data_IF_479687106108
#
_entry.id   IF_479687106108
#
_cell.length_a   1.000
_cell.length_b   1.000
_cell.length_c   1.000
_cell.angle_alpha   90.00
_cell.angle_beta   90.00
_cell.angle_gamma   90.00
#
_symmetry.space_group_name_H-M   'P 1'
#
loop_
_entity.id
_entity.type
_entity.pdbx_description
1 polymer ?
#
# COMPACT_ATOMS: atom_id res chain seq x y z
N UNK A 1 -7.95 25.92 -1.52
CA UNK A 1 -8.16 24.65 -1.58
C UNK A 1 -9.18 24.33 -0.23
N UNK A 2 -10.17 23.39 -0.12
CA UNK A 2 -10.75 23.26 0.46
C UNK A 2 -10.51 22.20 1.10
N UNK A 3 -10.10 22.60 2.95
CA UNK A 3 -10.33 21.39 3.64
C UNK A 3 -11.34 21.18 4.82
N UNK A 4 -11.16 20.10 5.07
CA UNK A 4 -12.24 19.71 5.74
C UNK A 4 -12.24 20.42 7.32
N UNK A 5 -13.39 20.73 7.95
CA UNK A 5 -13.44 21.35 9.16
C UNK A 5 -13.97 20.57 9.89
N UNK A 6 -13.53 20.82 11.35
CA UNK A 6 -13.82 20.10 12.75
C UNK A 6 -15.17 20.65 12.96
N UNK A 7 -16.22 19.99 13.00
CA UNK A 7 -17.41 19.99 13.70
C UNK A 7 -17.75 19.01 14.78
N UNK A 8 -18.86 19.46 15.53
CA UNK A 8 -19.18 18.66 16.52
C UNK A 8 -20.19 17.49 16.17
N UNK A 9 -20.09 16.26 16.49
CA UNK A 9 -20.72 14.88 15.56
C UNK A 9 -22.14 15.22 15.89
N UNK A 10 -22.97 15.83 16.42
CA UNK A 10 -24.28 16.12 16.39
C UNK A 10 -25.10 16.86 14.94
N UNK A 11 -23.74 17.60 14.42
CA UNK A 11 -24.27 18.48 13.11
C UNK A 11 -23.98 17.76 12.12
N UNK A 12 -23.75 16.59 12.21
CA UNK A 12 -23.37 15.36 11.10
C UNK A 12 -24.55 14.03 11.30
N UNK A 13 -25.33 14.32 12.71
CA UNK A 13 -26.17 13.06 12.93
C UNK A 13 -25.45 11.89 13.44
N UNK A 14 -24.31 12.43 14.24
CA UNK A 14 -23.52 11.41 15.08
C UNK A 14 -23.56 11.29 16.27
N UNK A 15 -23.33 10.45 16.70
CA UNK A 15 -23.28 10.45 18.39
C UNK A 15 -22.18 10.16 19.05
N UNK A 16 -22.18 11.56 20.20
CA UNK A 16 -20.79 11.68 20.52
C UNK A 16 -20.36 10.82 21.61
N UNK A 17 -21.30 9.65 22.30
CA UNK A 17 -21.27 9.01 22.98
C UNK A 17 -20.77 7.18 22.47
N UNK A 18 -21.16 7.56 21.05
CA UNK A 18 -20.61 6.63 20.37
C UNK A 18 -19.22 6.66 19.97
N UNK A 19 -18.25 8.02 19.52
CA UNK A 19 -17.30 8.42 19.26
C UNK A 19 -16.33 8.44 21.16
N UNK A 20 -17.34 8.22 21.68
CA UNK A 20 -16.32 7.59 22.71
C UNK A 20 -16.16 6.89 22.84
N UNK A 21 -16.86 5.48 22.42
CA UNK A 21 -16.18 4.03 22.77
C UNK A 21 -14.92 4.05 22.11
N UNK A 22 -14.62 4.36 20.66
CA UNK A 22 -13.32 4.58 20.20
C UNK A 22 -12.53 4.58 20.88
N UNK A 23 -12.33 5.51 22.01
CA UNK A 23 -11.24 5.50 23.30
C UNK A 23 -11.12 4.35 24.08
N UNK A 24 -11.86 3.86 24.50
CA UNK A 24 -11.90 2.32 24.98
C UNK A 24 -11.75 1.36 24.34
N UNK A 25 -11.68 1.18 23.30
CA UNK A 25 -11.52 0.08 21.74
C UNK A 25 -9.77 -0.01 21.90
N UNK A 26 -9.43 1.39 22.01
CA UNK A 26 -8.13 1.86 21.33
C UNK A 26 -7.13 1.23 22.98
N UNK A 27 -7.31 2.16 24.48
CA UNK A 27 -6.83 1.63 25.46
C UNK A 27 -6.83 0.23 25.40
N UNK A 28 -7.64 -0.30 25.04
CA UNK A 28 -7.75 -1.74 25.11
C UNK A 28 -6.70 -2.92 24.65
N UNK A 29 -6.81 -2.56 23.19
CA UNK A 29 -5.54 -2.43 22.09
C UNK A 29 -4.20 -2.12 22.46
N UNK A 30 -4.14 -1.21 22.92
CA UNK A 30 -2.53 -0.55 23.92
C UNK A 30 -2.25 -1.56 25.09
N UNK A 31 -3.43 -1.62 26.01
CA UNK A 31 -2.98 -2.74 26.97
C UNK A 31 -2.72 -4.34 26.83
N UNK A 32 -3.02 -4.67 25.61
CA UNK A 32 -3.28 -5.97 25.25
C UNK A 32 -1.58 -6.31 24.29
N UNK A 33 -1.32 -5.03 24.18
CA UNK A 33 0.14 -4.70 22.68
C UNK A 33 -0.38 -5.40 21.73
N UNK A 34 -1.57 -4.88 21.56
CA UNK A 34 -1.81 -5.03 19.89
C UNK A 34 -0.93 -4.70 19.03
N UNK A 35 -0.90 -3.01 19.40
CA UNK A 35 0.35 -2.03 18.74
C UNK A 35 0.25 -1.20 19.83
N UNK A 36 1.76 -0.27 19.68
CA UNK A 36 2.17 0.62 20.34
C UNK A 36 1.57 2.26 20.41
N UNK A 37 0.70 2.36 19.44
CA UNK A 37 -0.04 4.17 18.94
C UNK A 37 -0.50 3.61 17.73
N UNK A 38 -1.46 4.93 17.54
CA UNK A 38 -2.38 4.86 16.50
C UNK A 38 -3.10 6.35 16.48
N UNK A 39 -3.45 6.51 15.75
CA UNK A 39 -4.23 7.47 15.14
C UNK A 39 -5.52 7.57 14.70
N UNK A 40 -6.64 7.65 15.15
CA UNK A 40 -7.81 7.72 14.73
C UNK A 40 -8.76 8.96 14.25
N UNK A 41 -9.28 8.83 12.65
CA UNK A 41 -9.82 10.06 11.92
C UNK A 41 -11.14 9.45 12.20
N UNK A 42 -12.00 10.05 12.15
CA UNK A 42 -13.30 9.99 11.42
C UNK A 42 -13.76 11.32 11.22
N UNK A 43 -14.33 10.94 9.51
CA UNK A 43 -15.15 12.39 9.21
C UNK A 43 -16.46 11.79 8.23
N UNK A 44 -17.38 13.15 8.13
CA UNK A 44 -19.28 12.50 7.63
C UNK A 44 -19.03 13.79 7.14
N UNK A 45 -19.58 13.26 5.72
CA UNK A 45 -20.50 14.44 4.94
C UNK A 45 -19.47 15.91 5.13
N UNK A 46 -17.85 15.58 4.97
CA UNK A 46 -17.01 16.40 4.67
C UNK A 46 -16.88 16.98 5.66
N UNK A 47 -17.09 16.43 7.41
CA UNK A 47 -16.21 16.90 8.50
C UNK A 47 -15.96 16.22 9.55
N UNK A 48 -14.85 17.13 10.04
CA UNK A 48 -14.13 16.04 10.42
C UNK A 48 -14.96 15.76 11.84
N UNK A 49 -15.35 14.85 12.51
CA UNK A 49 -16.20 14.76 13.83
C UNK A 49 -14.96 14.17 14.91
N UNK A 50 -13.95 13.60 14.58
CA UNK A 50 -13.21 12.92 15.80
C UNK A 50 -11.76 12.99 15.21
N UNK A 51 -10.52 13.66 15.89
CA UNK A 51 -8.95 13.12 15.23
C UNK A 51 -8.53 13.27 16.65
N UNK A 52 -8.09 11.89 17.34
CA UNK A 52 -7.50 11.55 18.06
C UNK A 52 -6.05 10.45 18.16
N UNK A 53 -5.20 11.10 18.40
CA UNK A 53 -3.59 10.23 18.64
C UNK A 53 -3.90 9.47 19.81
N UNK A 54 -2.99 8.45 20.14
CA UNK A 54 -2.91 7.32 21.35
C UNK A 54 -1.63 6.75 20.93
N UNK A 55 -1.45 6.67 22.53
CA UNK A 55 0.05 6.15 22.70
C UNK A 55 1.34 6.33 21.96
N UNK A 56 2.01 5.68 22.13
CA UNK A 56 3.50 6.06 21.68
C UNK A 56 4.03 4.76 19.70
N UNK A 57 5.64 5.59 19.63
CA UNK A 57 5.59 4.90 18.10
C UNK A 57 6.10 3.80 18.46
N UNK A 58 6.46 3.23 19.67
CA UNK A 58 7.22 1.95 20.44
C UNK A 58 7.19 1.61 21.34
N UNK A 59 6.88 0.56 21.79
CA UNK A 59 7.04 0.10 23.42
C UNK A 59 8.14 0.89 24.67
N UNK A 60 8.86 1.28 23.76
CA UNK A 60 9.86 1.87 24.35
C UNK A 60 9.23 3.27 24.98
N UNK A 61 8.52 3.86 24.29
CA UNK A 61 7.71 4.92 24.96
C UNK A 61 8.21 6.24 24.77
N UNK A 62 9.38 6.19 23.73
CA UNK A 62 10.23 7.72 23.84
C UNK A 62 9.68 8.99 23.11
N UNK A 63 8.51 8.61 22.20
CA UNK A 63 8.40 9.71 20.92
C UNK A 63 6.57 9.11 21.46
N UNK A 64 5.84 9.85 21.53
CA UNK A 64 4.39 9.88 21.44
C UNK A 64 4.03 10.31 20.18
N UNK A 65 2.62 9.60 19.95
CA UNK A 65 1.62 9.72 18.85
C UNK A 65 1.44 10.95 18.62
N UNK A 66 0.84 12.07 17.68
CA UNK A 66 0.41 13.32 18.07
C UNK A 66 -0.18 13.65 16.10
N UNK A 67 -0.77 14.50 16.22
CA UNK A 67 -1.13 15.03 14.46
C UNK A 67 -0.61 14.72 13.83
N UNK A 68 0.45 14.75 13.87
CA UNK A 68 1.67 14.93 12.76
C UNK A 68 2.53 13.60 12.46
N UNK A 69 2.27 12.76 13.24
CA UNK A 69 2.82 11.54 12.73
C UNK A 69 2.57 11.03 11.58
N UNK A 70 3.33 10.41 10.91
CA UNK A 70 3.68 10.03 9.30
C UNK A 70 3.38 8.43 9.71
N UNK A 71 2.73 7.65 8.81
CA UNK A 71 2.42 6.34 8.78
C UNK A 71 2.81 5.64 7.47
N UNK A 72 3.70 4.62 7.51
CA UNK A 72 3.57 3.41 6.27
C UNK A 72 2.13 3.06 5.99
N UNK A 73 1.37 3.44 4.76
CA UNK A 73 0.37 3.24 4.55
C UNK A 73 0.36 1.75 3.73
N UNK A 74 1.02 1.33 4.13
CA UNK A 74 1.31 -0.70 3.53
C UNK A 74 0.28 -0.22 2.23
N UNK A 75 -0.45 -1.93 2.35
CA UNK A 75 -1.27 -2.04 1.72
C UNK A 75 -2.56 -0.75 1.10
N UNK A 76 -2.44 -0.22 2.39
CA UNK A 76 -3.54 0.76 1.66
C UNK A 76 -3.48 1.88 0.77
N UNK A 77 -2.03 1.89 0.28
CA UNK A 77 -1.58 2.54 -0.84
C UNK A 77 -2.20 2.67 -2.23
N UNK A 78 -2.95 0.84 -2.21
CA UNK A 78 -3.62 0.68 -3.20
C UNK A 78 -4.85 1.64 -3.29
N UNK A 79 -5.47 1.39 -2.34
CA UNK A 79 -6.69 2.23 -2.34
C UNK A 79 -6.77 3.78 -2.68
N UNK A 80 -5.45 4.78 -1.98
CA UNK A 80 -5.11 5.78 -1.73
C UNK A 80 -4.28 6.36 -2.97
N UNK A 81 -3.47 5.31 -3.32
CA UNK A 81 -2.85 5.64 -4.61
C UNK A 81 -3.21 5.14 -6.01
N UNK A 82 -2.79 3.35 -6.17
CA UNK A 82 -2.92 2.79 -7.29
C UNK A 82 -4.42 3.00 -7.89
N UNK A 83 -5.56 2.99 -6.66
CA UNK A 83 -7.14 2.89 -7.29
C UNK A 83 -6.94 4.06 -8.36
N UNK A 84 -6.74 5.44 -7.39
CA UNK A 84 -7.19 6.33 -8.19
C UNK A 84 -6.59 6.35 -9.25
N UNK A 85 -5.26 6.05 -9.51
CA UNK A 85 -4.52 6.41 -10.74
C UNK A 85 -4.86 5.53 -11.76
N UNK A 86 -5.42 4.44 -11.74
CA UNK A 86 -6.28 2.94 -12.50
C UNK A 86 -7.47 4.13 -12.65
N UNK A 87 -8.48 4.67 -11.63
CA UNK A 87 -9.57 5.47 -12.09
C UNK A 87 -9.31 6.26 -13.07
N UNK A 88 -8.44 7.33 -12.63
CA UNK A 88 -8.44 8.53 -14.00
C UNK A 88 -8.03 7.75 -15.28
N UNK A 89 -6.96 6.93 -15.64
CA UNK A 89 -6.76 5.91 -16.48
C UNK A 89 -7.93 5.41 -17.33
N UNK A 90 -8.88 5.25 -16.23
CA UNK A 90 -10.29 4.81 -17.09
C UNK A 90 -11.17 5.65 -17.46
N UNK A 91 -11.33 6.99 -16.71
CA UNK A 91 -11.70 8.25 -17.57
C UNK A 91 -11.03 8.71 -18.58
N UNK A 92 -9.91 8.20 -18.38
CA UNK A 92 -9.10 8.56 -20.13
C UNK A 92 -9.22 7.56 -21.00
N UNK A 93 -9.87 7.10 -21.44
CA UNK A 93 -10.23 6.00 -21.67
C UNK A 93 -9.18 5.00 -22.67
N UNK A 94 -7.87 5.20 -21.36
CA UNK A 94 -6.80 3.98 -21.55
C UNK A 94 -7.12 2.74 -21.82
N UNK A 95 -8.01 1.93 -20.94
CA UNK A 95 -8.80 0.97 -20.77
C UNK A 95 -10.34 0.92 -20.58
N UNK A 96 -10.47 -0.37 -20.49
CA UNK A 96 -11.28 -1.36 -20.22
C UNK A 96 -11.40 -1.94 -18.98
N UNK A 97 -12.20 -2.35 -18.22
CA UNK A 97 -12.13 -3.58 -16.71
C UNK A 97 -12.30 -4.79 -17.80
N UNK A 98 -12.12 -5.19 -18.81
CA UNK A 98 -12.16 -6.32 -19.33
C UNK A 98 -10.93 -6.89 -20.53
N UNK A 99 -10.10 -5.74 -20.50
CA UNK A 99 -8.82 -5.83 -20.85
C UNK A 99 -7.92 -6.85 -20.07
N UNK A 100 -7.44 -7.52 -21.11
CA UNK A 100 -6.43 -8.36 -20.44
C UNK A 100 -4.67 -8.05 -19.91
N UNK A 101 -4.46 -8.14 -18.87
CA UNK A 101 -3.06 -7.69 -18.27
C UNK A 101 -2.20 -8.29 -19.19
N UNK A 102 -2.74 -8.88 -20.17
CA UNK A 102 -1.52 -9.23 -21.31
C UNK A 102 -1.05 -8.33 -22.61
N UNK A 103 -2.31 -7.20 -22.37
CA UNK A 103 -2.36 -6.58 -23.71
C UNK A 103 -1.53 -5.24 -23.00
N UNK A 104 -0.80 -5.10 -21.63
CA UNK A 104 -0.31 -4.38 -21.11
C UNK A 104 1.45 -5.06 -20.95
N UNK A 105 0.95 -6.14 -20.53
CA UNK A 105 2.65 -6.64 -20.13
C UNK A 105 2.33 -8.14 -21.47
N UNK A 106 2.99 -7.98 -22.23
CA UNK A 106 3.41 -8.59 -23.45
C UNK A 106 4.10 -10.26 -22.98
N UNK A 107 4.75 -10.26 -21.73
CA UNK A 107 5.55 -11.14 -21.47
C UNK A 107 4.23 -12.41 -20.95
N UNK A 108 2.99 -11.79 -20.50
CA UNK A 108 2.05 -12.74 -19.81
C UNK A 108 1.53 -13.48 -20.68
N UNK A 109 1.49 -13.21 -21.91
CA UNK A 109 1.18 -14.15 -23.29
C UNK A 109 1.44 -15.41 -23.24
N UNK A 110 2.14 -15.88 -23.11
CA UNK A 110 2.70 -17.29 -22.93
C UNK A 110 2.59 -17.90 -21.81
N UNK A 111 1.92 -17.09 -20.82
CA UNK A 111 1.57 -17.91 -19.53
C UNK A 111 0.17 -18.31 -18.82
N UNK A 112 0.03 -18.61 -17.97
CA UNK A 112 -0.98 -19.15 -16.97
C UNK A 112 -1.90 -17.82 -17.27
N UNK A 113 -1.13 -16.53 -16.90
CA UNK A 113 -1.84 -14.71 -16.78
C UNK A 113 -2.73 -14.42 -17.99
N UNK A 114 -2.29 -14.41 -18.98
CA UNK A 114 -2.50 -14.23 -20.49
C UNK A 114 -4.11 -14.02 -20.37
N UNK A 115 -5.21 -14.53 -19.65
CA UNK A 115 -6.30 -14.20 -19.84
C UNK A 115 -7.03 -13.31 -18.60
N UNK A 116 -5.88 -13.30 -17.32
CA UNK A 116 -6.41 -12.01 -16.54
C UNK A 116 -7.00 -10.67 -17.33
N UNK A 117 -8.27 -10.70 -16.58
CA UNK A 117 -8.33 -9.21 -16.87
C UNK A 117 -8.12 -7.86 -15.92
N UNK A 118 -8.17 -6.79 -16.32
CA UNK A 118 -7.76 -5.37 -14.82
C UNK A 118 -8.86 -5.98 -13.94
N UNK A 119 -10.43 -5.62 -14.38
CA UNK A 119 -11.34 -5.83 -13.01
C UNK A 119 -10.95 -7.25 -12.26
N UNK A 120 -10.19 -8.36 -12.34
CA UNK A 120 -10.03 -9.69 -11.70
C UNK A 120 -8.91 -9.25 -10.58
N UNK A 121 -8.04 -8.40 -10.75
CA UNK A 121 -7.30 -7.58 -10.17
C UNK A 121 -7.50 -6.75 -9.21
N UNK A 122 -8.74 -5.66 -9.98
CA UNK A 122 -8.99 -4.77 -8.71
C UNK A 122 -10.10 -5.60 -7.57
N UNK A 123 -10.60 -6.76 -7.75
CA UNK A 123 -12.00 -7.21 -7.06
C UNK A 123 -10.69 -8.38 -6.70
N UNK A 124 -9.66 -8.34 -6.13
CA UNK A 124 -8.64 -9.34 -5.50
C UNK A 124 -9.05 -11.01 -6.24
N UNK A 125 -9.69 -11.04 -7.27
CA UNK A 125 -10.24 -12.27 -7.74
C UNK A 125 -9.11 -12.96 -8.96
N UNK A 126 -8.10 -12.54 -8.97
CA UNK A 126 -6.89 -13.22 -10.06
C UNK A 126 -6.33 -14.55 -9.90
N UNK A 127 -6.67 -15.16 -8.68
CA UNK A 127 -5.85 -16.18 -8.28
C UNK A 127 -4.38 -16.27 -7.92
N UNK A 128 -3.67 -14.97 -8.15
CA UNK A 128 -2.43 -14.93 -8.14
C UNK A 128 -2.33 -14.94 -6.42
N UNK A 129 -0.85 -15.28 -6.67
CA UNK A 129 0.10 -15.04 -5.23
C UNK A 129 -0.01 -14.03 -4.69
N UNK A 130 -0.30 -13.52 -3.21
CA UNK A 130 -0.73 -12.36 -2.13
C UNK A 130 0.66 -11.78 -2.62
N UNK A 131 1.69 -11.95 -2.69
CA UNK A 131 3.23 -11.65 -2.38
C UNK A 131 4.12 -12.43 -3.01
N UNK A 132 4.95 -11.69 -3.89
CA UNK A 132 6.29 -12.44 -4.79
C UNK A 132 7.30 -11.41 -4.15
N UNK A 133 8.06 -12.43 -3.37
CA UNK A 133 9.33 -11.99 -2.96
C UNK A 133 10.56 -11.62 -3.55
N UNK A 134 10.79 -11.06 -4.54
CA UNK A 134 11.38 -10.19 -5.50
C UNK A 134 12.97 -10.32 -4.44
N UNK A 135 12.56 -9.84 -3.84
CA UNK A 135 14.25 -9.14 -3.01
C UNK A 135 15.17 -10.35 -2.51
N UNK A 136 14.54 -11.44 -2.73
CA UNK A 136 15.00 -12.91 -2.28
C UNK A 136 16.01 -13.23 -3.67
N UNK A 137 16.06 -12.77 -4.92
CA UNK A 137 16.99 -12.95 -5.68
C UNK A 137 18.10 -11.78 -5.91
N UNK A 138 17.62 -11.15 -4.81
CA UNK A 138 18.91 -9.85 -4.68
C UNK A 138 19.52 -10.18 -3.41
N UNK A 139 19.47 -11.33 -2.81
CA UNK A 139 20.16 -11.17 -1.71
C UNK A 139 20.57 -12.88 -1.76
N UNK A 140 21.94 -12.92 -1.22
CA UNK A 140 23.12 -14.02 -1.51
C UNK A 140 23.54 -14.41 0.35
N UNK A 141 23.01 -15.26 0.70
CA UNK A 141 22.94 -15.53 2.21
C UNK A 141 23.24 -14.76 3.56
N UNK A 142 21.97 -13.75 3.37
CA UNK A 142 21.64 -12.64 4.16
C UNK A 142 22.46 -11.09 3.80
N UNK A 143 22.97 -11.31 3.02
CA UNK A 143 23.43 -10.06 2.15
C UNK A 143 22.68 -9.86 0.71
N UNK A 144 22.87 -8.86 0.55
CA UNK A 144 22.50 -8.04 -1.07
C UNK A 144 23.33 -8.31 -1.76
N UNK A 145 23.12 -8.94 -3.17
CA UNK A 145 24.11 -9.29 -3.82
C UNK A 145 25.43 -7.72 -4.55
N UNK A 146 26.06 -7.70 -3.88
CA UNK A 146 26.71 -6.16 -4.03
C UNK A 146 26.99 -5.74 -5.80
N UNK A 147 26.56 -7.11 -6.83
CA UNK A 147 26.37 -6.89 -8.45
C UNK A 147 25.00 -6.63 -8.52
N UNK A 148 24.02 -6.66 -7.73
CA UNK A 148 22.59 -5.75 -8.10
C UNK A 148 22.30 -4.42 -7.50
N UNK A 149 23.09 -3.87 -6.43
CA UNK A 149 22.87 -2.71 -5.71
C UNK A 149 23.99 -1.95 -5.59
N UNK A 150 24.13 -0.60 -5.81
CA UNK A 150 25.33 0.30 -5.60
C UNK A 150 24.54 1.35 -4.88
N UNK A 151 25.83 1.75 -3.51
CA UNK A 151 25.26 3.02 -2.56
C UNK A 151 25.52 4.32 -3.42
N UNK A 152 26.17 3.96 -4.90
CA UNK A 152 26.46 5.11 -5.52
C UNK A 152 26.07 5.06 -7.24
N UNK A 153 25.76 6.26 -7.51
CA UNK A 153 25.43 6.11 -9.19
C UNK A 153 26.10 5.91 -9.61
N UNK A 154 26.96 4.56 -10.74
CA UNK A 154 27.65 4.29 -11.49
C UNK A 154 26.90 4.17 -13.15
N UNK A 155 27.82 3.61 -13.93
CA UNK A 155 27.31 3.21 -15.37
C UNK A 155 26.49 1.84 -15.22
N UNK A 156 26.97 1.04 -14.33
CA UNK A 156 26.37 -0.60 -14.15
C UNK A 156 25.00 -0.09 -13.86
N UNK A 157 25.06 1.13 -12.42
CA UNK A 157 24.19 0.84 -11.40
C UNK A 157 23.00 2.58 -11.58
N UNK A 158 22.55 2.91 -13.01
CA UNK A 158 22.42 3.65 -13.30
C UNK A 158 20.72 4.40 -12.66
N UNK A 159 20.07 3.72 -11.99
CA UNK A 159 18.76 3.73 -12.01
C UNK A 159 18.46 3.83 -10.13
N UNK A 160 17.85 4.84 -9.75
CA UNK A 160 18.06 5.34 -8.67
C UNK A 160 16.86 4.74 -7.91
N UNK A 161 17.26 3.61 -6.47
CA UNK A 161 15.69 2.56 -6.13
C UNK A 161 15.49 3.42 -4.94
N UNK A 162 16.43 3.86 -4.11
CA UNK A 162 15.60 4.97 -3.35
C UNK A 162 17.19 6.49 -2.73
N UNK A 163 16.96 6.98 -1.78
CA UNK A 163 17.79 8.24 -1.12
C UNK A 163 19.23 7.68 -1.42
N UNK A 164 19.64 6.65 -1.38
CA UNK A 164 21.09 5.78 -0.72
C UNK A 164 21.05 4.59 -1.74
N UNK A 165 20.52 4.11 -2.83
CA UNK A 165 20.49 3.00 -3.23
C UNK A 165 20.11 3.16 -5.13
N UNK A 166 21.24 2.63 -5.99
CA UNK A 166 21.05 2.57 -7.22
C UNK A 166 21.30 1.01 -7.75
N UNK A 167 20.36 0.87 -8.38
CA UNK A 167 20.02 -0.68 -9.38
C UNK A 167 20.52 -0.79 -10.70
N UNK A 168 20.84 -1.79 -11.13
CA UNK A 168 21.55 -2.18 -12.07
C UNK A 168 20.23 -1.80 -13.26
N UNK A 169 20.17 -1.17 -14.67
CA UNK A 169 19.26 -1.35 -15.76
C UNK A 169 18.66 -1.95 -16.44
N UNK A 170 19.59 -3.68 -16.46
CA UNK A 170 19.03 -4.57 -16.88
C UNK A 170 18.07 -5.41 -15.62
N UNK A 171 18.09 -5.04 -13.97
CA UNK A 171 17.43 -5.75 -13.17
C UNK A 171 15.60 -5.68 -14.01
N UNK A 172 15.24 -7.24 -13.82
CA UNK A 172 13.63 -7.20 -14.26
C UNK A 172 12.66 -7.60 -13.82
N UNK A 173 11.88 -7.78 -12.89
CA UNK A 173 10.95 -8.30 -11.89
C UNK A 173 9.79 -9.02 -12.91
N UNK A 174 10.21 -9.31 -13.78
CA UNK A 174 9.22 -9.81 -15.43
C UNK A 174 9.07 -11.58 -14.83
N UNK A 175 10.53 -12.10 -15.08
CA UNK A 175 10.61 -13.47 -14.93
C UNK A 175 9.61 -13.85 -13.92
N UNK A 176 9.79 -13.13 -12.50
CA UNK A 176 9.41 -13.38 -11.14
C UNK A 176 7.66 -13.76 -11.79
N UNK A 177 7.80 -12.50 -12.15
CA UNK A 177 5.95 -12.03 -12.37
C UNK A 177 5.51 -13.32 -12.97
N UNK A 178 5.88 -13.52 -14.42
CA UNK A 178 5.87 -14.76 -15.00
C UNK A 178 5.46 -16.15 -14.45
N UNK A 179 6.60 -16.45 -13.70
CA UNK A 179 6.57 -17.45 -12.96
C UNK A 179 5.60 -18.07 -11.64
N UNK A 180 5.19 -16.74 -11.34
CA UNK A 180 4.44 -16.29 -9.88
C UNK A 180 3.09 -17.41 -10.34
N UNK A 181 3.37 -18.53 -9.69
CA UNK A 181 1.62 -19.32 -9.25
C UNK A 181 0.33 -18.24 -9.23
N UNK A 182 -0.35 -19.14 -9.93
CA UNK A 182 -1.31 -18.91 -10.03
C UNK A 182 -2.49 -19.93 -9.75
N UNK A 183 -3.84 -19.82 -8.71
CA UNK A 183 -4.31 -20.92 -8.40
C UNK A 183 -5.18 -21.28 -9.56
N UNK A 184 -5.50 -22.35 -9.89
CA UNK A 184 -6.66 -23.18 -10.78
C UNK A 184 -8.18 -22.97 -10.61
N UNK A 185 -8.58 -22.41 -11.35
CA UNK A 185 -9.89 -21.95 -11.50
C UNK A 185 -10.48 -20.79 -11.41
N UNK A 186 -9.22 -19.75 -11.35
CA UNK A 186 -9.42 -18.56 -11.58
C UNK A 186 -9.19 -17.75 -12.61
#
# INVERSE_FOLDING_TARGET
KTRLGYHEPEEVEASPERLDVIASIVEDGLEQKAFPGCQVFVAKDGMIIYDKSFGYFDYDKKQAVDENSVYDLASSSKAAGTLLAVMKAYDDKKFTLNNKISDFIPELKDSDKKNLAVKDLLYHQSGLTPTINFYLNAIDKDSYKGSLYSNAKNQAHPVRFDARTYVRNDFSFLPNLVSARKKPGF
#
